data_IF_305122841320
#
_entry.id   IF_305122841320
#
_cell.length_a   1.000
_cell.length_b   1.000
_cell.length_c   1.000
_cell.angle_alpha   90.00
_cell.angle_beta   90.00
_cell.angle_gamma   90.00
#
_symmetry.space_group_name_H-M   'P 1'
#
loop_
_entity.id
_entity.type
_entity.pdbx_description
1 polymer ?
#
# COMPACT_ATOMS: atom_id res chain seq x y z
N UNK A 1 -0.86 -2.45 29.03
CA UNK A 1 -1.92 -2.76 28.44
C UNK A 1 -2.48 -3.17 27.34
N UNK A 2 -3.57 -3.92 26.87
CA UNK A 2 -3.23 -4.58 25.75
C UNK A 2 -4.87 -3.18 25.28
N UNK A 3 -4.71 -3.15 24.26
CA UNK A 3 -5.64 -1.96 23.82
C UNK A 3 -5.89 -2.13 22.17
N UNK A 4 -6.92 -2.83 22.04
CA UNK A 4 -7.80 -3.13 20.73
C UNK A 4 -7.77 -1.74 19.79
N UNK A 5 -7.46 -2.46 18.63
CA UNK A 5 -7.58 -1.53 17.34
C UNK A 5 -8.32 -2.00 16.33
N UNK A 6 -8.96 -0.33 16.23
CA UNK A 6 -10.51 -1.00 14.90
C UNK A 6 -10.22 0.25 13.96
N UNK A 7 -10.01 -0.71 12.41
CA UNK A 7 -10.02 0.10 11.19
C UNK A 7 -11.30 -0.20 10.42
N UNK A 8 -12.26 0.30 10.00
CA UNK A 8 -12.82 0.72 8.72
C UNK A 8 -12.36 0.98 7.47
N UNK A 9 -13.20 0.91 6.52
CA UNK A 9 -12.65 1.39 5.01
C UNK A 9 -13.77 0.85 4.07
N UNK A 10 -13.63 1.48 2.76
CA UNK A 10 -15.09 1.88 1.70
C UNK A 10 -13.91 1.82 0.83
N UNK A 11 -13.82 0.85 -0.64
CA UNK A 11 -13.38 1.11 -1.42
C UNK A 11 -14.31 0.62 -2.89
N UNK A 12 -14.05 1.39 -3.59
CA UNK A 12 -14.73 1.09 -5.13
C UNK A 12 -13.72 1.31 -6.04
N UNK A 13 -13.46 0.35 -7.50
CA UNK A 13 -12.44 0.08 -8.16
C UNK A 13 -13.56 -0.49 -9.24
N UNK A 14 -12.80 0.08 -9.87
CA UNK A 14 -13.81 0.27 -11.36
C UNK A 14 -12.41 -0.16 -12.69
N UNK A 15 -13.00 -0.16 -13.54
CA UNK A 15 -12.22 -0.03 -15.30
C UNK A 15 -11.33 1.42 -15.40
N UNK A 16 -11.20 2.55 -14.99
CA UNK A 16 -11.40 3.72 -14.98
C UNK A 16 -10.48 4.61 -13.89
N UNK A 17 -10.95 4.24 -12.51
CA UNK A 17 -10.49 4.71 -11.39
C UNK A 17 -10.83 3.53 -10.35
N UNK A 18 -9.89 3.47 -9.23
CA UNK A 18 -9.97 3.04 -7.55
C UNK A 18 -9.61 4.25 -6.69
N UNK A 19 -10.77 4.30 -5.83
CA UNK A 19 -11.32 4.97 -4.78
C UNK A 19 -11.23 4.55 -3.70
N UNK A 20 -10.64 4.67 -2.54
CA UNK A 20 -10.93 4.31 -1.03
C UNK A 20 -10.72 5.65 -0.13
N UNK A 21 -11.49 4.94 1.05
CA UNK A 21 -11.27 6.03 2.51
C UNK A 21 -11.01 5.31 2.98
N UNK A 22 -10.09 4.88 4.12
CA UNK A 22 -10.43 4.16 5.79
C UNK A 22 -10.14 5.37 6.89
N UNK A 23 -10.75 4.87 7.82
CA UNK A 23 -11.20 5.49 9.25
C UNK A 23 -10.28 4.18 10.53
N UNK A 24 -8.77 4.74 10.96
CA UNK A 24 -8.35 3.92 11.79
C UNK A 24 -8.52 4.20 13.12
N UNK A 25 -8.03 3.30 14.27
CA UNK A 25 -8.37 3.96 15.34
C UNK A 25 -9.89 4.65 16.13
N UNK A 26 -10.89 3.86 15.34
CA UNK A 26 -12.11 4.64 15.97
C UNK A 26 -12.58 4.48 17.45
N UNK A 27 -11.94 2.96 18.15
CA UNK A 27 -11.71 2.89 19.48
C UNK A 27 -10.63 3.78 19.82
N UNK A 28 -10.83 4.57 20.52
CA UNK A 28 -9.88 6.10 21.04
C UNK A 28 -10.07 5.43 22.90
N UNK A 29 -8.83 4.36 22.89
CA UNK A 29 -8.39 3.97 24.04
C UNK A 29 -7.29 4.64 24.55
N UNK A 30 -7.58 5.00 26.03
CA UNK A 30 -6.31 5.56 26.66
C UNK A 30 -5.25 4.09 27.24
N UNK A 31 -4.21 3.82 27.16
CA UNK A 31 -3.67 2.96 28.32
C UNK A 31 -2.45 3.59 28.69
N UNK A 32 -2.27 3.81 30.09
CA UNK A 32 -1.51 4.10 31.29
C UNK A 32 -0.43 2.82 31.58
N UNK A 33 0.74 3.00 31.34
CA UNK A 33 1.65 2.38 32.49
C UNK A 33 2.95 3.24 32.76
N UNK A 34 3.30 2.59 33.75
CA UNK A 34 3.95 3.46 34.77
C UNK A 34 4.30 4.82 34.42
N UNK A 35 3.13 5.38 34.62
CA UNK A 35 3.14 6.87 34.63
C UNK A 35 2.87 7.85 33.31
N UNK A 36 3.02 7.23 32.11
CA UNK A 36 2.76 7.53 30.70
C UNK A 36 1.73 7.33 30.36
N UNK A 37 0.57 8.11 29.67
CA UNK A 37 -0.69 7.89 28.84
C UNK A 37 -0.69 7.84 27.86
N UNK A 38 -0.60 6.83 27.28
CA UNK A 38 -0.72 6.51 25.75
C UNK A 38 -2.13 6.84 25.11
N UNK A 39 -2.20 8.27 23.96
CA UNK A 39 -3.58 8.28 23.77
C UNK A 39 -3.26 7.99 22.25
N UNK A 40 -4.17 7.13 21.76
CA UNK A 40 -4.49 6.80 19.95
C UNK A 40 -5.10 8.28 19.81
N UNK A 41 -4.62 8.46 18.78
CA UNK A 41 -5.12 9.22 17.44
C UNK A 41 -6.03 8.87 16.55
N UNK A 42 -6.89 9.27 16.11
CA UNK A 42 -8.16 8.80 15.37
C UNK A 42 -7.34 9.15 13.83
N UNK A 43 -7.05 8.03 12.70
CA UNK A 43 -6.62 8.65 11.58
C UNK A 43 -7.59 8.46 10.60
N UNK A 44 -7.75 9.13 9.67
CA UNK A 44 -8.56 9.24 8.45
C UNK A 44 -7.56 9.18 7.16
N UNK A 45 -7.87 8.12 6.02
CA UNK A 45 -7.34 8.43 5.07
C UNK A 45 -7.73 8.29 3.68
N UNK A 46 -7.50 8.81 2.51
CA UNK A 46 -8.13 8.95 1.29
C UNK A 46 -7.57 8.36 -0.15
N UNK A 47 -7.93 7.45 -0.50
CA UNK A 47 -6.48 7.30 -1.68
C UNK A 47 -7.47 7.23 -2.63
N UNK A 48 -6.89 7.43 -4.09
CA UNK A 48 -7.16 7.34 -5.74
C UNK A 48 -6.00 6.81 -6.32
N UNK A 49 -6.50 6.32 -7.39
CA UNK A 49 -5.10 5.76 -8.54
C UNK A 49 -6.49 5.47 -9.86
N UNK A 50 -5.57 6.03 -11.00
CA UNK A 50 -6.07 6.10 -11.74
C UNK A 50 -5.39 4.85 -12.93
N UNK A 51 -5.96 3.82 -13.60
CA UNK A 51 -5.21 2.99 -14.41
C UNK A 51 -5.30 3.28 -16.17
N UNK A 52 -3.78 3.95 -16.36
CA UNK A 52 -4.37 4.21 -17.97
C UNK A 52 -3.09 3.49 -18.72
N UNK A 53 -3.93 3.52 -19.86
CA UNK A 53 -2.75 2.02 -20.38
C UNK A 53 -2.49 3.28 -22.00
N UNK A 54 -1.17 3.14 -22.00
CA UNK A 54 -0.32 4.38 -22.96
C UNK A 54 0.78 3.03 -23.70
N UNK A 55 -0.04 2.76 -25.04
CA UNK A 55 0.55 1.36 -25.80
C UNK A 55 0.97 0.34 -24.93
N UNK A 56 2.10 -0.14 -24.80
CA UNK A 56 2.40 -1.41 -24.00
C UNK A 56 2.73 -0.99 -22.51
N UNK A 57 2.78 0.09 -21.78
CA UNK A 57 2.42 0.83 -20.67
C UNK A 57 1.30 0.89 -19.81
N UNK A 58 1.10 0.27 -18.53
CA UNK A 58 0.42 0.65 -17.71
C UNK A 58 0.78 1.53 -16.71
N UNK A 59 0.48 2.66 -16.51
CA UNK A 59 0.24 3.67 -15.76
C UNK A 59 -0.54 3.81 -15.06
N UNK A 60 -0.17 4.15 -13.75
CA UNK A 60 -0.54 4.63 -12.75
C UNK A 60 -0.38 5.80 -11.57
N UNK A 61 -1.04 6.85 -12.28
CA UNK A 61 -0.94 7.77 -11.21
C UNK A 61 -1.99 7.57 -10.44
N UNK A 62 -1.36 8.06 -9.01
CA UNK A 62 -2.15 7.52 -7.57
C UNK A 62 -1.79 8.59 -6.66
N UNK A 63 -3.29 9.01 -5.51
CA UNK A 63 -2.66 9.89 -4.26
C UNK A 63 -3.28 9.52 -3.24
N UNK A 64 -2.62 9.48 -1.74
CA UNK A 64 -3.42 9.49 -0.62
C UNK A 64 -2.76 10.12 0.44
N UNK A 65 -4.16 10.92 0.72
CA UNK A 65 -4.17 11.62 1.87
C UNK A 65 -4.44 11.46 2.99
N UNK A 66 -3.80 11.46 4.28
CA UNK A 66 -3.89 10.59 5.59
C UNK A 66 -3.63 12.14 6.55
N UNK A 67 -5.18 12.14 7.49
CA UNK A 67 -5.10 13.29 8.50
C UNK A 67 -5.72 12.34 9.65
N UNK A 68 -5.11 13.09 10.66
CA UNK A 68 -5.33 12.83 12.03
C UNK A 68 -5.72 14.05 12.92
N UNK A 69 -6.70 14.94 12.15
CA UNK A 69 -6.98 16.16 12.31
C UNK A 69 -6.44 17.25 12.59
N UNK A 70 -4.78 16.93 12.83
CA UNK A 70 -3.75 17.73 13.44
C UNK A 70 -2.77 18.34 12.71
N UNK A 71 -2.17 17.10 11.91
CA UNK A 71 -1.64 17.31 10.61
C UNK A 71 -2.00 16.47 9.09
N UNK A 72 -1.94 16.98 8.25
CA UNK A 72 -2.15 16.00 6.81
C UNK A 72 -0.58 15.46 6.35
N UNK A 73 -0.78 14.56 6.27
CA UNK A 73 -0.01 13.73 5.08
C UNK A 73 -0.48 13.40 3.46
N UNK A 74 0.42 14.07 2.18
CA UNK A 74 0.04 14.01 1.20
C UNK A 74 0.84 13.47 0.43
N UNK A 75 0.53 11.88 -0.11
CA UNK A 75 1.34 11.39 -1.12
C UNK A 75 1.14 11.36 -2.13
N UNK A 76 1.99 11.85 -3.37
CA UNK A 76 1.44 11.50 -4.78
C UNK A 76 2.20 10.36 -5.53
N UNK A 77 1.75 9.53 -6.69
CA UNK A 77 2.70 9.05 -7.49
C UNK A 77 2.58 8.31 -8.08
N UNK A 78 3.39 7.57 -9.27
CA UNK A 78 3.25 7.34 -10.40
C UNK A 78 4.04 6.14 -10.47
N UNK A 79 3.42 4.98 -10.98
CA UNK A 79 4.04 3.55 -11.16
C UNK A 79 3.78 3.18 -12.56
N UNK A 80 4.78 2.86 -13.32
CA UNK A 80 4.80 2.71 -14.58
C UNK A 80 4.89 1.19 -14.75
N UNK A 81 4.00 0.30 -15.45
CA UNK A 81 4.47 -1.44 -15.35
C UNK A 81 4.66 -1.68 -17.15
N UNK A 82 5.32 -2.07 -17.26
CA UNK A 82 5.69 -2.57 -19.20
C UNK A 82 5.92 -4.38 -19.13
N UNK A 83 5.24 -5.07 -18.98
CA UNK A 83 5.90 -6.66 -19.07
C UNK A 83 5.76 -7.03 -17.96
N UNK A 84 6.98 -7.92 -17.55
CA UNK A 84 7.23 -8.10 -16.30
C UNK A 84 7.99 -7.00 -15.36
N UNK A 85 8.47 -5.48 -16.13
CA UNK A 85 9.11 -4.79 -15.38
C UNK A 85 8.28 -3.39 -14.79
N UNK A 86 8.62 -3.55 -12.94
CA UNK A 86 7.43 -1.81 -13.07
C UNK A 86 8.57 -0.84 -12.11
N UNK A 87 8.27 0.96 -12.58
CA UNK A 87 9.27 0.82 -11.77
C UNK A 87 8.26 2.66 -11.67
N UNK A 88 8.74 3.86 -10.55
CA UNK A 88 8.28 4.88 -10.38
C UNK A 88 8.16 5.60 -9.20
N UNK A 89 7.50 6.89 -8.91
CA UNK A 89 8.47 7.25 -8.28
C UNK A 89 7.07 8.05 -6.99
N UNK A 90 7.07 8.80 -6.00
CA UNK A 90 6.20 8.90 -5.18
C UNK A 90 7.42 10.30 -4.63
N UNK A 91 5.88 11.50 -4.31
CA UNK A 91 6.42 12.69 -3.40
C UNK A 91 5.37 12.84 -2.15
N UNK A 92 5.84 12.70 -1.31
CA UNK A 92 5.48 12.89 -0.09
C UNK A 92 5.77 14.64 1.28
N UNK A 93 4.32 14.75 0.98
CA UNK A 93 4.34 16.17 2.00
C UNK A 93 3.89 15.90 3.33
N UNK A 94 3.96 15.92 4.53
CA UNK A 94 3.99 16.86 5.79
C UNK A 94 2.74 17.79 6.31
N UNK A 95 2.76 18.66 5.61
CA UNK A 95 2.05 20.00 5.75
C UNK A 95 2.03 21.02 4.32
N UNK A 96 1.60 21.85 3.92
CA UNK A 96 0.66 22.53 2.90
C UNK A 96 2.46 23.42 2.40
N UNK A 97 3.26 23.17 3.12
CA UNK A 97 4.76 23.82 3.10
C UNK A 97 5.41 23.03 3.10
N UNK A 98 5.59 22.06 3.35
CA UNK A 98 7.00 21.32 3.69
C UNK A 98 6.75 19.73 2.33
N UNK A 99 7.65 19.64 1.64
CA UNK A 99 7.85 18.33 1.19
C UNK A 99 8.55 17.60 2.52
N UNK A 100 8.66 16.37 2.32
CA UNK A 100 9.41 15.70 3.47
C UNK A 100 10.28 14.41 2.65
N UNK A 101 9.86 14.03 1.50
CA UNK A 101 10.55 12.90 1.10
C UNK A 101 10.44 13.10 -0.59
N UNK A 102 11.29 12.52 -1.45
CA UNK A 102 11.50 11.61 -2.36
C UNK A 102 11.91 10.18 -2.36
N UNK A 103 10.37 9.12 -2.98
CA UNK A 103 10.54 8.16 -3.13
C UNK A 103 11.19 7.49 -4.64
N UNK A 104 11.46 6.77 -5.01
CA UNK A 104 12.21 6.31 -6.38
C UNK A 104 12.04 4.46 -5.89
N UNK A 105 10.96 3.90 -6.84
CA UNK A 105 10.80 2.68 -6.71
C UNK A 105 11.27 1.80 -8.26
N UNK A 106 11.43 1.04 -8.16
CA UNK A 106 11.95 0.02 -9.40
C UNK A 106 12.06 -1.55 -8.87
N UNK A 107 11.18 -2.71 -9.44
CA UNK A 107 10.91 -4.03 -9.33
C UNK A 107 11.00 -4.48 -10.95
N UNK A 108 10.80 -6.10 -10.48
CA UNK A 108 10.94 -6.72 -11.74
C UNK A 108 9.80 -7.93 -11.10
N UNK A 109 8.73 -8.71 -11.71
CA UNK A 109 8.05 -10.12 -11.85
C UNK A 109 9.13 -11.10 -12.25
N UNK A 110 9.58 -11.74 -11.34
CA UNK A 110 10.91 -12.91 -11.91
C UNK A 110 9.99 -13.44 -13.06
N UNK A 111 8.70 -13.90 -12.40
CA UNK A 111 7.61 -15.28 -12.58
C UNK A 111 6.77 -15.29 -12.04
N UNK A 112 5.66 -16.27 -12.06
CA UNK A 112 4.27 -15.86 -11.67
C UNK A 112 4.39 -15.80 -10.31
N UNK A 113 5.74 -16.43 -9.18
CA UNK A 113 5.63 -16.28 -8.01
C UNK A 113 5.98 -15.39 -7.22
N UNK A 114 7.62 -14.85 -7.95
CA UNK A 114 8.22 -14.38 -7.40
C UNK A 114 8.43 -12.70 -7.45
N UNK A 115 8.42 -11.56 -7.26
CA UNK A 115 8.86 -10.17 -7.26
C UNK A 115 9.33 -9.51 -6.56
N UNK A 116 10.77 -9.27 -7.41
CA UNK A 116 11.55 -8.40 -6.57
C UNK A 116 11.26 -6.82 -6.92
N UNK A 117 11.34 -6.20 -5.76
CA UNK A 117 11.50 -4.20 -5.79
C UNK A 117 12.86 -3.89 -4.97
N UNK A 118 12.99 -2.56 -5.03
CA UNK A 118 13.60 -1.95 -4.80
C UNK A 118 13.17 -0.67 -4.37
N UNK A 119 13.01 0.10 -3.49
CA UNK A 119 12.60 1.53 -3.27
C UNK A 119 13.73 2.28 -2.69
N UNK A 120 14.41 3.64 -2.87
CA UNK A 120 14.61 4.33 -2.11
C UNK A 120 14.14 5.63 -1.53
N UNK A 121 13.76 5.90 -0.40
CA UNK A 121 13.53 7.11 0.31
C UNK A 121 14.29 7.96 0.47
N UNK A 122 14.18 9.26 -0.31
CA UNK A 122 15.12 10.39 -0.12
C UNK A 122 14.39 11.49 0.66
N UNK A 123 15.14 11.75 1.70
CA UNK A 123 14.24 12.66 2.73
C UNK A 123 14.83 13.91 1.89
N UNK A 124 14.08 15.03 1.65
CA UNK A 124 14.42 16.59 1.70
C UNK A 124 13.93 17.52 2.17
N UNK A 125 13.46 17.51 3.14
CA UNK A 125 13.23 18.30 4.12
C UNK A 125 14.14 18.30 5.10
N UNK A 126 14.60 19.76 5.94
CA UNK A 126 15.31 19.82 7.22
C UNK A 126 15.73 18.67 7.93
N UNK A 127 15.13 17.63 7.71
CA UNK A 127 15.77 16.48 8.23
C UNK A 127 16.66 15.75 7.65
N UNK A 128 16.79 16.34 5.98
CA UNK A 128 18.20 15.49 5.54
C UNK A 128 19.40 15.71 5.96
N UNK A 129 19.33 16.72 6.63
CA UNK A 129 20.86 17.15 7.75
C UNK A 129 21.31 15.98 8.65
N UNK A 130 20.32 15.32 8.99
CA UNK A 130 19.95 13.81 9.96
C UNK A 130 20.12 12.73 9.45
N UNK A 131 19.29 12.38 8.61
CA UNK A 131 19.33 11.16 7.27
C UNK A 131 19.54 11.28 6.17
N UNK A 132 20.55 10.49 5.52
CA UNK A 132 20.36 10.47 4.17
C UNK A 132 19.23 9.48 3.20
N UNK A 133 18.07 9.63 3.80
CA UNK A 133 17.11 8.63 3.33
C UNK A 133 17.46 7.08 3.96
N UNK A 134 16.39 6.46 3.14
CA UNK A 134 16.41 4.52 3.82
C UNK A 134 16.33 3.99 1.60
N UNK A 135 17.04 3.06 1.97
CA UNK A 135 17.02 1.85 0.93
C UNK A 135 16.51 0.54 1.35
N UNK A 136 15.35 0.18 0.57
CA UNK A 136 14.35 -0.85 0.98
C UNK A 136 14.40 -1.94 -0.26
N UNK A 137 15.22 -3.23 0.01
CA UNK A 137 14.65 -4.19 -0.65
C UNK A 137 13.29 -5.49 -0.38
N UNK A 138 12.41 -5.47 -1.13
CA UNK A 138 11.40 -6.32 -0.82
C UNK A 138 11.05 -7.32 -1.67
N UNK A 139 10.60 -8.38 -1.27
CA UNK A 139 10.77 -10.05 -1.87
C UNK A 139 9.24 -10.45 -1.40
N UNK A 140 8.32 -10.32 -3.05
CA UNK A 140 7.15 -11.16 -2.61
C UNK A 140 6.93 -12.49 -3.27
N UNK A 141 6.56 -12.89 -2.39
CA UNK A 141 6.31 -14.64 -2.88
C UNK A 141 4.83 -14.68 -2.91
N UNK A 142 3.89 -15.07 -4.11
CA UNK A 142 2.90 -15.54 -4.87
C UNK A 142 2.84 -17.21 -4.69
N UNK A 143 1.74 -17.61 -3.64
CA UNK A 143 1.39 -18.81 -3.56
C UNK A 143 0.85 -19.34 -4.79
N UNK A 144 -0.28 -18.68 -5.69
CA UNK A 144 -1.17 -18.79 -6.77
C UNK A 144 -2.01 -19.70 -6.28
N UNK A 145 -2.62 -20.23 -5.64
CA UNK A 145 -3.39 -21.16 -4.79
C UNK A 145 -4.61 -20.70 -4.15
N UNK A 146 -5.76 -20.43 -4.43
CA UNK A 146 -6.61 -20.50 -3.26
C UNK A 146 -6.33 -21.19 -2.18
N UNK A 147 -6.46 -20.44 -1.18
CA UNK A 147 -6.78 -20.94 0.66
C UNK A 147 -8.07 -21.44 0.65
N UNK A 148 -8.82 -22.77 1.15
CA UNK A 148 -9.89 -23.24 1.62
C UNK A 148 -10.77 -23.56 0.29
N UNK A 149 -10.24 -23.39 -0.93
CA UNK A 149 -10.79 -24.30 -1.85
C UNK A 149 -10.66 -26.27 -1.23
N UNK A 150 -11.97 -26.33 -0.74
CA UNK A 150 -11.90 -28.17 -0.33
C UNK A 150 -11.30 -29.01 -1.54
N UNK A 151 -10.93 -30.07 -1.64
CA UNK A 151 -10.72 -31.31 -2.17
C UNK A 151 -11.61 -31.18 -3.13
N UNK A 152 -11.01 -31.42 -4.50
CA UNK A 152 -11.95 -31.31 -6.04
C UNK A 152 -12.81 -32.77 -5.59
N UNK A 153 -13.93 -32.54 -6.35
CA UNK A 153 -15.05 -34.07 -5.95
C UNK A 153 -14.63 -34.96 -6.40
N UNK A 154 -14.65 -36.09 -5.87
CA UNK A 154 -14.27 -36.94 -6.42
C UNK A 154 -14.39 -37.86 -7.72
N UNK A 155 -13.64 -38.14 -8.25
CA UNK A 155 -13.93 -38.90 -9.98
C UNK A 155 -14.66 -39.82 -9.60
N UNK A 156 -15.61 -40.09 -9.89
CA UNK A 156 -16.33 -40.87 -9.88
C UNK A 156 -16.76 -41.61 -11.42
N UNK A 157 -15.66 -42.64 -11.66
CA UNK A 157 -15.51 -43.61 -12.60
C UNK A 157 -17.19 -44.37 -13.26
N UNK A 158 -17.90 -43.97 -13.98
CA UNK A 158 -18.90 -44.70 -14.40
C UNK A 158 -18.18 -45.86 -15.39
N UNK A 159 -18.02 -47.06 -14.96
CA UNK A 159 -17.32 -47.89 -16.23
C UNK A 159 -18.71 -48.08 -17.48
N UNK A 160 -19.57 -47.24 -17.45
CA UNK A 160 -20.84 -47.51 -18.84
C UNK A 160 -20.57 -47.10 -19.81
N UNK A 161 -19.19 -46.49 -20.17
CA UNK A 161 -19.04 -45.49 -21.31
C UNK A 161 -17.54 -46.33 -21.85
N UNK A 162 -17.25 -47.22 -21.74
CA UNK A 162 -16.81 -48.28 -22.55
C UNK A 162 -16.72 -49.19 -23.35
#
# INVERSE_FOLDING_TARGET
GISPDWTIGVFIGQDYFDLGITMSNITLSSSSFDNFTFNQSKHISLFGQIPLLIGDFEVYPSFLLKSNFKSYQSDISCLIKSGNIFGGMSLRGFNEKSLDSFIVIGGLKLNEHYTLSYSYDMGISALREVSQGSHEININYNLNKRIGIGLPPDIIYNPRNL
#
